data_IF_939423296591
#
_entry.id   IF_939423296591
#
_cell.length_a   1.000
_cell.length_b   1.000
_cell.length_c   1.000
_cell.angle_alpha   90.00
_cell.angle_beta   90.00
_cell.angle_gamma   90.00
#
_symmetry.space_group_name_H-M   'P 1'
#
loop_
_entity.id
_entity.type
_entity.pdbx_description
1 polymer ?
#
# COMPACT_ATOMS: atom_id res chain seq x y z
N UNK A 1 -13.68 -0.03 18.53
CA UNK A 1 -13.98 -0.49 17.30
C UNK A 1 -14.23 -2.11 17.29
N UNK A 2 -14.72 -2.74 16.51
CA UNK A 2 -15.54 -4.15 16.76
C UNK A 2 -14.38 -5.07 16.50
N UNK A 3 -14.78 -6.26 16.72
CA UNK A 3 -14.05 -7.73 16.39
C UNK A 3 -13.59 -7.22 14.71
N UNK A 4 -14.47 -6.92 14.01
CA UNK A 4 -14.43 -7.00 12.61
C UNK A 4 -12.98 -6.11 12.24
N UNK A 5 -13.42 -4.61 12.71
CA UNK A 5 -12.43 -3.86 12.58
C UNK A 5 -11.46 -3.66 12.99
N UNK A 6 -11.21 -4.48 14.07
CA UNK A 6 -9.84 -5.09 14.48
C UNK A 6 -9.05 -5.51 13.98
N UNK A 7 -9.44 -6.79 13.10
CA UNK A 7 -9.27 -8.21 12.28
C UNK A 7 -8.66 -7.28 10.90
N UNK A 8 -9.65 -6.28 10.72
CA UNK A 8 -8.92 -5.43 9.42
C UNK A 8 -7.57 -4.58 9.76
N UNK A 9 -7.48 -4.22 11.19
CA UNK A 9 -6.52 -3.20 11.14
C UNK A 9 -4.97 -4.47 11.38
N UNK A 10 -5.68 -5.33 11.24
CA UNK A 10 -4.51 -6.14 12.09
C UNK A 10 -4.21 -7.52 10.55
N UNK A 11 -4.90 -6.72 9.86
CA UNK A 11 -4.95 -7.88 8.26
C UNK A 11 -4.14 -7.26 7.53
N UNK A 12 -4.07 -5.55 7.49
CA UNK A 12 -3.75 -4.29 7.08
C UNK A 12 -2.25 -4.27 7.58
N UNK A 13 -2.13 -4.08 9.10
CA UNK A 13 -0.83 -4.01 9.33
C UNK A 13 -0.21 -5.53 9.17
N UNK A 14 -0.43 -6.27 8.89
CA UNK A 14 0.20 -7.66 8.59
C UNK A 14 0.77 -7.73 7.10
N UNK A 15 -0.33 -7.12 6.32
CA UNK A 15 0.44 -6.83 4.93
C UNK A 15 1.36 -6.30 4.70
N UNK A 16 1.11 -4.95 5.40
CA UNK A 16 2.42 -3.84 5.23
C UNK A 16 3.60 -4.43 5.71
N UNK A 17 4.26 -4.98 6.83
CA UNK A 17 4.91 -6.05 7.42
C UNK A 17 5.08 -6.44 6.45
N UNK A 18 4.72 -7.45 5.98
CA UNK A 18 5.12 -8.62 5.07
C UNK A 18 5.37 -8.02 3.69
N UNK A 19 4.61 -6.64 3.50
CA UNK A 19 5.32 -6.32 1.80
C UNK A 19 6.83 -6.01 2.11
N UNK A 20 6.92 -5.47 2.85
CA UNK A 20 8.33 -4.63 3.10
C UNK A 20 9.13 -5.87 3.51
N UNK A 21 9.05 -6.57 4.05
CA UNK A 21 9.94 -8.04 3.64
C UNK A 21 10.38 -8.95 2.65
N UNK A 22 8.96 -9.06 1.54
CA UNK A 22 9.04 -9.68 1.20
C UNK A 22 9.66 -8.91 -0.29
N UNK A 23 9.44 -7.32 -0.36
CA UNK A 23 10.16 -6.76 -1.31
C UNK A 23 11.25 -6.96 -1.41
N UNK A 24 12.39 -7.62 -0.76
CA UNK A 24 13.60 -7.68 -0.37
C UNK A 24 13.95 -9.36 -1.32
N UNK A 25 12.43 -10.06 -1.22
CA UNK A 25 13.17 -10.93 -2.29
C UNK A 25 12.36 -11.06 -3.59
N UNK A 26 13.55 -11.75 -4.48
CA UNK A 26 12.95 -11.62 -5.94
C UNK A 26 12.55 -12.42 -5.94
N UNK A 27 11.52 -12.97 -6.83
CA UNK A 27 10.61 -13.70 -8.06
C UNK A 27 11.26 -13.87 -9.31
N UNK A 28 12.02 -14.58 -9.56
CA UNK A 28 12.89 -14.86 -11.02
C UNK A 28 13.73 -13.25 -10.94
N UNK A 29 13.41 -12.79 -12.09
CA UNK A 29 14.38 -11.65 -12.82
C UNK A 29 13.58 -10.40 -12.66
N UNK A 30 12.42 -10.02 -12.74
CA UNK A 30 11.11 -9.49 -12.73
C UNK A 30 10.21 -8.57 -11.45
N UNK A 31 9.99 -9.31 -10.58
CA UNK A 31 8.95 -8.96 -9.67
C UNK A 31 9.66 -9.28 -8.60
N UNK A 32 9.49 -9.05 -6.99
CA UNK A 32 9.79 -9.33 -5.92
C UNK A 32 8.27 -10.30 -5.37
N UNK A 33 8.35 -10.93 -4.29
CA UNK A 33 7.01 -11.77 -3.52
C UNK A 33 6.35 -10.35 -2.82
N UNK A 34 6.54 -9.22 -2.88
CA UNK A 34 6.36 -8.11 -2.57
C UNK A 34 4.98 -7.45 -3.17
N UNK A 35 5.49 -7.40 -4.56
CA UNK A 35 4.17 -7.74 -5.64
C UNK A 35 3.18 -8.58 -5.09
N UNK A 36 2.96 -9.61 -4.83
CA UNK A 36 1.47 -10.30 -5.02
C UNK A 36 1.08 -9.70 -2.99
N UNK A 37 1.28 -8.56 -2.39
CA UNK A 37 0.64 -8.39 -1.11
C UNK A 37 0.03 -7.25 -0.96
N UNK A 38 0.14 -6.25 -2.62
CA UNK A 38 -0.81 -5.04 -3.05
C UNK A 38 -2.31 -6.12 -3.36
N UNK A 39 -2.25 -6.77 -4.28
CA UNK A 39 -3.23 -7.11 -4.13
C UNK A 39 -4.50 -7.53 -2.77
N UNK A 40 -3.45 -8.15 -1.88
CA UNK A 40 -4.18 -8.59 -0.76
C UNK A 40 -4.77 -7.44 0.24
N UNK A 41 -3.89 -5.81 0.13
CA UNK A 41 -4.26 -5.01 1.07
C UNK A 41 -5.82 -4.41 0.10
N UNK A 42 -5.27 -4.45 -0.77
CA UNK A 42 -7.10 -3.71 -1.88
C UNK A 42 -7.84 -4.95 -1.46
N UNK A 43 -7.90 -6.12 -1.26
CA UNK A 43 -8.33 -6.96 -0.85
C UNK A 43 -9.34 -7.17 0.30
N UNK A 44 -8.30 -6.47 1.22
CA UNK A 44 -9.26 -6.06 2.74
C UNK A 44 -9.71 -4.71 2.62
N UNK A 45 -8.99 -3.71 2.19
CA UNK A 45 -9.93 -2.36 1.91
C UNK A 45 -11.61 -2.73 1.38
N UNK A 46 -11.09 -3.43 0.50
CA UNK A 46 -12.42 -3.60 -0.39
C UNK A 46 -13.39 -4.04 0.66
N UNK A 47 -13.19 -5.45 1.26
CA UNK A 47 -14.08 -5.58 2.20
C UNK A 47 -14.24 -5.54 3.38
N UNK A 48 -13.94 -4.07 4.21
CA UNK A 48 -13.99 -3.49 4.68
C UNK A 48 -14.89 -2.23 4.77
N UNK A 49 -14.59 -1.89 3.70
CA UNK A 49 -15.73 -0.51 3.00
C UNK A 49 -16.60 -1.04 2.81
N UNK A 50 -17.21 -2.54 2.03
CA UNK A 50 -18.36 -2.80 1.87
C UNK A 50 -19.32 -3.64 3.17
N UNK A 51 -18.21 -3.48 4.10
CA UNK A 51 -18.71 -4.25 5.72
C UNK A 51 -19.47 -2.75 6.43
N UNK A 52 -18.37 -1.77 6.71
CA UNK A 52 -18.83 -0.53 7.35
C UNK A 52 -18.46 0.36 7.03
N UNK A 53 -18.16 0.79 5.64
CA UNK A 53 -18.25 1.62 4.72
C UNK A 53 -17.02 2.56 4.70
N UNK A 54 -17.24 3.83 3.58
CA UNK A 54 -15.74 4.37 3.85
C UNK A 54 -14.95 4.81 4.36
N UNK A 55 -15.69 5.49 5.81
CA UNK A 55 -15.26 6.20 6.79
C UNK A 55 -14.19 5.15 7.54
N UNK A 56 -14.95 4.19 7.89
CA UNK A 56 -14.19 2.82 8.56
C UNK A 56 -13.54 2.33 7.74
N UNK A 57 -13.29 2.08 6.31
CA UNK A 57 -12.32 1.65 5.57
C UNK A 57 -10.84 2.86 5.64
N UNK A 58 -11.42 3.97 5.69
CA UNK A 58 -10.11 4.79 5.39
C UNK A 58 -9.38 4.67 6.92
N UNK A 59 -10.06 4.49 7.98
CA UNK A 59 -9.52 4.25 9.52
C UNK A 59 -8.53 2.96 9.29
N UNK A 60 -9.05 1.84 8.61
CA UNK A 60 -8.36 1.07 9.00
C UNK A 60 -7.17 0.76 8.53
N UNK A 61 -6.85 1.60 7.19
CA UNK A 61 -6.02 1.78 6.25
C UNK A 61 -4.78 2.57 6.95
N UNK A 62 -5.47 3.82 7.17
CA UNK A 62 -4.57 4.45 8.01
C UNK A 62 -3.94 4.36 9.62
N UNK A 63 -4.43 3.39 10.45
CA UNK A 63 -4.26 2.46 11.15
C UNK A 63 -3.39 1.43 11.29
N UNK A 64 -4.01 0.81 10.33
CA UNK A 64 -2.84 -0.43 9.86
C UNK A 64 -1.58 -0.08 9.29
N UNK A 65 -1.62 0.88 8.45
CA UNK A 65 -0.65 1.23 7.59
C UNK A 65 0.49 2.13 8.61
N UNK A 66 0.26 2.88 9.72
CA UNK A 66 0.67 3.42 10.54
C UNK A 66 1.62 2.13 11.46
N UNK A 67 0.71 1.26 12.02
CA UNK A 67 1.42 0.13 12.92
C UNK A 67 2.55 -0.58 11.95
N UNK A 68 1.87 -0.70 10.92
CA UNK A 68 2.80 -1.52 10.05
C UNK A 68 4.46 -0.90 9.59
N UNK A 69 4.07 0.56 9.37
CA UNK A 69 5.50 1.36 9.10
C UNK A 69 6.17 1.27 10.39
N UNK A 70 5.48 1.24 11.76
CA UNK A 70 6.09 0.83 12.94
C UNK A 70 7.13 -0.12 13.13
N UNK A 71 5.87 -1.07 13.11
CA UNK A 71 6.43 -2.64 12.95
C UNK A 71 7.59 -2.34 12.27
N UNK A 72 7.95 -2.55 10.96
CA UNK A 72 8.66 -2.23 9.92
C UNK A 72 9.80 -1.13 10.37
N UNK A 73 10.13 -0.30 10.57
CA UNK A 73 11.48 0.50 11.23
C UNK A 73 11.92 -0.20 12.39
N UNK A 74 10.84 -0.49 13.38
CA UNK A 74 11.50 -1.36 14.77
C UNK A 74 12.39 -3.04 14.04
N UNK A 75 11.84 -3.03 12.73
CA UNK A 75 12.33 -4.55 11.97
C UNK A 75 13.59 -4.12 11.38
N UNK A 76 14.37 -3.17 11.44
CA UNK A 76 14.97 -2.34 9.85
C UNK A 76 16.20 -2.30 10.56
N UNK A 77 15.72 -1.81 12.41
CA UNK A 77 16.96 -1.49 13.51
C UNK A 77 17.51 -2.81 13.66
N UNK A 78 16.65 -4.25 14.09
CA UNK A 78 16.99 -5.04 14.16
C UNK A 78 18.21 -5.73 13.17
N UNK A 79 17.81 -5.59 11.83
CA UNK A 79 18.81 -6.29 11.19
C UNK A 79 19.49 -5.17 10.04
N UNK A 80 19.98 -4.01 11.18
CA UNK A 80 21.20 -3.09 10.34
C UNK A 80 22.50 -3.65 10.06
N UNK A 81 22.85 -4.74 9.67
CA UNK A 81 24.58 -5.05 9.35
C UNK A 81 24.17 -4.98 7.81
N UNK A 82 22.79 -5.00 7.34
CA UNK A 82 22.50 -4.51 5.82
C UNK A 82 22.74 -2.87 5.07
N UNK A 83 22.82 -2.03 5.78
CA UNK A 83 22.60 -0.71 5.75
C UNK A 83 21.25 0.21 5.41
N UNK A 84 20.96 1.01 4.96
CA UNK A 84 19.89 1.41 5.03
C UNK A 84 19.55 0.86 3.04
N UNK A 85 18.69 0.02 3.59
CA UNK A 85 18.17 -0.76 1.77
C UNK A 85 17.73 0.13 1.37
N UNK A 86 16.55 0.99 1.70
CA UNK A 86 15.32 1.91 1.02
C UNK A 86 16.43 3.44 1.25
N UNK A 87 16.29 4.07 0.18
CA UNK A 87 16.44 5.80 0.83
C UNK A 87 15.27 6.65 1.34
N UNK A 88 15.20 7.68 2.30
CA UNK A 88 14.12 8.71 2.53
C UNK A 88 13.11 8.46 1.54
N UNK A 89 13.75 9.02 0.71
CA UNK A 89 12.65 9.00 -0.51
C UNK A 89 11.72 8.31 -1.41
N UNK A 90 12.57 7.09 -1.27
CA UNK A 90 11.83 5.98 -1.72
C UNK A 90 10.40 5.68 -0.80
N UNK A 91 10.78 5.67 0.28
CA UNK A 91 10.09 5.52 1.69
C UNK A 91 8.73 6.28 1.46
N UNK A 92 9.00 7.64 1.57
CA UNK A 92 8.15 8.59 1.54
C UNK A 92 7.23 8.86 0.30
N UNK A 93 7.92 8.15 -1.08
CA UNK A 93 7.31 8.31 -2.53
C UNK A 93 6.12 7.13 -2.20
N UNK A 94 6.85 5.82 -1.58
CA UNK A 94 6.18 4.63 -1.24
C UNK A 94 4.90 4.92 -0.16
N UNK A 95 5.01 5.77 0.96
CA UNK A 95 4.30 5.80 1.65
C UNK A 95 2.43 6.98 1.02
N UNK A 96 3.23 8.07 0.78
CA UNK A 96 2.23 8.72 -0.05
C UNK A 96 1.45 8.19 -1.37
N UNK A 97 2.26 7.65 -2.22
CA UNK A 97 1.68 6.69 -3.30
C UNK A 97 0.17 5.61 -2.50
N UNK A 98 0.91 5.15 -1.83
CA UNK A 98 -0.07 3.99 -1.07
C UNK A 98 -1.37 4.72 -0.69
N UNK A 99 -1.20 5.40 0.41
CA UNK A 99 -1.95 6.32 1.11
C UNK A 99 -3.39 7.06 -0.10
N UNK A 100 -2.26 7.58 -1.32
CA UNK A 100 -3.17 7.86 -2.14
C UNK A 100 -4.15 7.03 -2.94
N UNK A 101 -3.64 5.86 -3.42
CA UNK A 101 -4.12 4.83 -4.21
C UNK A 101 -5.07 4.38 -2.97
N UNK A 102 -4.71 4.16 -1.98
CA UNK A 102 -6.29 3.72 -1.24
C UNK A 102 -7.58 4.66 -0.78
N UNK A 103 -6.72 5.49 -0.89
CA UNK A 103 -8.22 6.69 -0.78
C UNK A 103 -8.95 6.86 -1.82
N UNK A 104 -8.11 6.79 -3.12
CA UNK A 104 -8.95 6.82 -4.18
C UNK A 104 -9.44 5.46 -4.23
N UNK A 105 -9.23 4.20 -4.19
CA UNK A 105 -9.68 2.82 -3.99
C UNK A 105 -11.35 3.00 -3.48
N UNK A 106 -11.14 3.34 -1.82
CA UNK A 106 -12.24 3.91 -1.32
C UNK A 106 -13.04 4.43 -1.97
N UNK A 107 -13.03 5.41 -2.53
CA UNK A 107 -13.72 6.72 -2.93
C UNK A 107 -14.29 5.63 -4.15
N UNK A 108 -13.58 5.23 -5.35
CA UNK A 108 -14.09 4.78 -6.57
C UNK A 108 -15.09 3.49 -6.14
N UNK A 109 -15.06 2.83 -5.25
CA UNK A 109 -15.51 1.24 -4.68
C UNK A 109 -16.71 2.18 -4.23
N UNK A 110 -16.80 2.87 -3.23
CA UNK A 110 -18.07 3.82 -2.55
C UNK A 110 -18.95 4.41 -3.69
N UNK A 111 -18.46 5.01 -4.45
CA UNK A 111 -19.45 5.45 -5.97
C UNK A 111 -19.92 4.37 -6.81
N UNK A 112 -19.16 2.86 -6.77
CA UNK A 112 -19.83 1.93 -7.60
C UNK A 112 -20.17 0.33 -6.74
N UNK A 113 -20.82 0.62 -5.53
CA UNK A 113 -20.98 -0.29 -4.99
C UNK A 113 -22.28 -0.77 -4.88
N UNK A 114 -23.20 -0.19 -5.46
CA UNK A 114 -24.49 -0.62 -5.85
C UNK A 114 -24.60 -1.31 -7.60
N UNK A 115 -23.52 -1.31 -8.02
CA UNK A 115 -23.61 -1.95 -9.39
C UNK A 115 -23.50 -3.65 -8.98
N UNK A 116 -23.26 -4.12 -10.09
CA UNK A 116 -22.56 -5.35 -9.93
C UNK A 116 -21.14 -6.12 -8.89
N UNK A 117 -21.57 -7.14 -8.06
CA UNK A 117 -20.05 -6.94 -6.86
C UNK A 117 -19.05 -7.36 -7.21
N UNK A 118 -19.36 -7.74 -8.10
CA UNK A 118 -17.57 -7.46 -9.01
C UNK A 118 -16.95 -6.22 -9.75
N UNK A 119 -17.65 -5.34 -10.49
CA UNK A 119 -17.34 -4.16 -10.47
C UNK A 119 -16.50 -3.10 -10.05
N UNK A 120 -17.30 -2.86 -8.81
CA UNK A 120 -16.63 -1.74 -7.88
C UNK A 120 -15.29 -2.47 -7.19
N UNK A 121 -15.24 -3.62 -6.74
CA UNK A 121 -13.40 -3.95 -6.52
C UNK A 121 -12.98 -3.81 -7.87
N UNK A 122 -12.99 -4.71 -9.01
CA UNK A 122 -12.21 -4.79 -9.83
C UNK A 122 -11.71 -3.01 -10.44
N UNK A 123 -12.46 -2.05 -10.30
CA UNK A 123 -12.68 -1.08 -11.30
C UNK A 123 -11.69 -0.06 -9.93
N UNK A 124 -11.94 -0.12 -8.14
CA UNK A 124 -11.39 0.59 -7.97
C UNK A 124 -9.99 0.18 -7.78
N UNK A 125 -9.72 -1.08 -7.79
CA UNK A 125 -8.02 -1.69 -7.50
C UNK A 125 -7.20 -1.27 -8.69
N UNK A 126 -7.91 -1.13 -9.75
CA UNK A 126 -7.41 -1.27 -11.28
C UNK A 126 -6.87 0.32 -11.10
N UNK A 127 -7.89 1.32 -10.83
CA UNK A 127 -7.24 3.09 -10.85
C UNK A 127 -6.38 3.16 -9.62
N UNK A 128 -6.86 2.57 -8.19
CA UNK A 128 -5.68 2.28 -7.27
C UNK A 128 -4.94 2.04 -7.25
N UNK A 129 -4.28 0.82 -8.07
CA UNK A 129 -2.86 0.26 -8.75
C UNK A 129 -2.49 1.27 -9.54
N UNK A 130 -2.69 2.04 -10.42
CA UNK A 130 -2.51 2.26 -11.34
C UNK A 130 -2.16 3.99 -11.14
N UNK A 131 -2.63 4.46 -9.92
CA UNK A 131 -2.44 5.78 -9.43
C UNK A 131 -0.79 5.13 -8.36
N UNK A 132 -1.12 4.38 -7.82
CA UNK A 132 0.22 3.93 -6.58
C UNK A 132 1.01 3.66 -7.54
N UNK A 133 1.24 3.29 -8.77
CA UNK A 133 2.55 2.97 -9.87
C UNK A 133 2.58 4.13 -10.28
N UNK A 134 1.95 4.78 -10.51
CA UNK A 134 2.37 6.22 -11.49
C UNK A 134 3.31 7.66 -10.12
N UNK A 135 2.24 7.60 -9.16
CA UNK A 135 2.93 8.38 -8.25
C UNK A 135 4.22 7.63 -7.34
N UNK A 136 4.47 6.49 -7.00
CA UNK A 136 5.56 6.34 -6.88
C UNK A 136 6.62 6.21 -7.43
N UNK A 137 6.66 6.13 -8.72
CA UNK A 137 7.40 6.43 -9.72
C UNK A 137 8.00 7.98 -10.23
N UNK A 138 6.61 8.65 -10.19
CA UNK A 138 7.03 10.03 -9.99
C UNK A 138 7.88 10.37 -8.91
N UNK A 139 7.52 9.93 -7.77
CA UNK A 139 8.14 10.92 -6.67
C UNK A 139 9.43 10.15 -6.05
N UNK A 140 9.67 8.89 -6.56
CA UNK A 140 11.02 8.03 -6.18
C UNK A 140 12.02 8.53 -7.65
N UNK A 141 11.74 8.74 -8.99
CA UNK A 141 12.94 8.67 -9.64
C UNK A 141 12.40 10.25 -10.46
N UNK A 142 11.72 11.13 -10.01
CA UNK A 142 11.40 12.48 -10.41
C UNK A 142 13.31 13.54 -10.13
N UNK A 143 13.90 12.67 -9.25
CA UNK A 143 15.29 13.37 -9.16
C UNK A 143 16.53 12.70 -9.71
N UNK A 144 16.28 11.32 -10.09
CA UNK A 144 17.30 11.20 -11.27
C UNK A 144 16.93 11.38 -12.50
N UNK A 145 16.03 11.97 -12.78
CA UNK A 145 15.99 13.39 -14.10
C UNK A 145 16.95 14.11 -13.93
N UNK A 146 17.08 15.03 -12.86
CA UNK A 146 17.83 15.83 -12.39
C UNK A 146 19.49 15.56 -12.51
N UNK A 147 20.08 14.36 -12.73
CA UNK A 147 21.15 13.77 -12.36
C UNK A 147 21.59 13.48 -13.98
N UNK A 148 20.67 13.35 -14.47
CA UNK A 148 20.23 12.82 -16.19
C UNK A 148 20.40 14.08 -16.75
N UNK A 149 20.04 15.13 -16.55
CA UNK A 149 20.49 16.73 -17.01
C UNK A 149 21.66 17.10 -16.80
N UNK A 150 23.27 16.83 -17.41
CA UNK A 150 23.56 18.16 -17.29
C UNK A 150 23.35 19.93 -17.78
N UNK A 151 23.60 20.55 -16.52
CA UNK A 151 23.56 21.65 -16.55
C UNK A 151 24.19 21.77 -17.94
#
# INVERSE_FOLDING_TARGET
MTRSQISGVLAMATIVVASNILVQFLFGNWLTWGAFTYPLAFLVTDIMNRLHGPAIARRIVLVGFVIGLACSFVGSQIVGEFGPLVSVRVAIGSAVAFLTAQSLDISVFDRLRHRAWWQAPLASSLIGSAVDTGLFFAIAFSASLSWIAPS
#
